data_IF_553542615395
#
_entry.id   IF_553542615395
#
_cell.length_a   1.000
_cell.length_b   1.000
_cell.length_c   1.000
_cell.angle_alpha   90.00
_cell.angle_beta   90.00
_cell.angle_gamma   90.00
#
_symmetry.space_group_name_H-M   'P 1'
#
loop_
_entity.id
_entity.type
_entity.pdbx_description
1 polymer ?
#
# COMPACT_ATOMS: atom_id res chain seq x y z
N UNK A 1 -35.68 -31.22 -46.00
CA UNK A 1 -35.00 -29.96 -45.36
C UNK A 1 -33.39 -30.65 -45.77
N UNK A 2 -32.63 -29.44 -46.76
CA UNK A 2 -31.17 -29.62 -47.06
C UNK A 2 -30.71 -28.39 -46.07
N UNK A 3 -29.29 -29.25 -45.38
CA UNK A 3 -28.37 -28.58 -45.08
C UNK A 3 -27.26 -27.84 -46.09
N UNK A 4 -26.89 -26.74 -45.76
CA UNK A 4 -25.66 -26.26 -47.08
C UNK A 4 -24.87 -25.22 -45.91
N UNK A 5 -23.46 -25.83 -45.86
CA UNK A 5 -22.07 -26.08 -45.63
C UNK A 5 -21.47 -25.66 -47.27
N UNK A 6 -20.47 -24.66 -46.86
CA UNK A 6 -19.77 -24.39 -48.81
C UNK A 6 -20.53 -23.57 -49.69
N UNK A 7 -19.72 -22.37 -49.44
CA UNK A 7 -18.97 -21.47 -50.21
C UNK A 7 -17.77 -21.00 -50.27
N UNK A 8 -17.01 -21.36 -50.52
CA UNK A 8 -15.19 -20.42 -50.29
C UNK A 8 -15.41 -19.42 -51.12
N UNK A 9 -14.85 -18.52 -50.35
CA UNK A 9 -14.38 -16.84 -50.88
C UNK A 9 -13.13 -16.97 -51.07
N UNK A 10 -13.05 -16.61 -52.42
CA UNK A 10 -11.57 -16.93 -52.92
C UNK A 10 -10.68 -15.85 -52.44
N UNK A 11 -9.17 -15.93 -52.15
CA UNK A 11 -8.28 -15.17 -51.99
C UNK A 11 -8.03 -14.14 -52.68
N UNK A 12 -8.18 -13.01 -51.97
CA UNK A 12 -8.00 -11.72 -52.65
C UNK A 12 -6.54 -11.81 -52.53
N UNK A 13 -5.76 -11.93 -53.55
CA UNK A 13 -4.53 -11.44 -53.64
C UNK A 13 -4.60 -10.19 -53.46
N UNK A 14 -3.39 -9.20 -53.38
CA UNK A 14 -3.68 -7.45 -53.27
C UNK A 14 -2.81 -7.23 -54.92
N UNK A 15 -2.90 -6.07 -55.56
CA UNK A 15 -2.07 -5.85 -56.86
C UNK A 15 -0.53 -5.66 -56.14
N UNK A 16 0.35 -5.92 -57.61
CA UNK A 16 1.69 -5.73 -57.19
C UNK A 16 1.37 -4.39 -56.71
N UNK A 17 0.94 -3.29 -56.98
CA UNK A 17 1.19 -1.97 -56.79
C UNK A 17 1.13 -1.79 -55.01
N UNK A 18 -0.33 -2.90 -54.87
CA UNK A 18 -0.97 -2.35 -53.84
C UNK A 18 0.27 -2.68 -52.84
N UNK A 19 1.33 -4.08 -53.20
CA UNK A 19 2.43 -4.68 -52.67
C UNK A 19 3.52 -4.10 -52.32
N UNK A 20 3.66 -2.97 -53.70
CA UNK A 20 4.75 -2.30 -53.28
C UNK A 20 4.52 -1.18 -52.53
N UNK A 21 3.23 -0.50 -52.14
CA UNK A 21 3.35 0.48 -51.40
C UNK A 21 3.25 0.24 -49.69
N UNK A 22 2.74 -1.21 -49.44
CA UNK A 22 2.94 -1.16 -48.45
C UNK A 22 4.08 -1.84 -47.77
N UNK A 23 5.05 -2.15 -48.84
CA UNK A 23 6.58 -2.46 -48.61
C UNK A 23 7.12 -1.25 -48.15
N UNK A 24 6.91 -0.06 -48.89
CA UNK A 24 7.43 1.13 -49.00
C UNK A 24 6.83 1.94 -47.64
N UNK A 25 5.93 1.98 -47.06
CA UNK A 25 5.00 2.16 -45.81
C UNK A 25 6.33 1.45 -44.67
N UNK A 26 6.50 0.45 -44.69
CA UNK A 26 6.61 -0.51 -43.65
C UNK A 26 8.39 -0.20 -43.37
N UNK A 27 9.34 0.35 -45.14
CA UNK A 27 10.33 0.52 -44.96
C UNK A 27 10.30 2.01 -44.40
N UNK A 28 9.42 3.13 -44.40
CA UNK A 28 9.23 4.00 -44.17
C UNK A 28 9.27 3.90 -42.16
N UNK A 29 7.88 3.51 -41.98
CA UNK A 29 8.27 2.92 -40.38
C UNK A 29 9.17 2.45 -39.97
N UNK A 30 9.83 1.39 -40.47
CA UNK A 30 11.20 0.89 -40.20
C UNK A 30 12.45 1.95 -39.63
N UNK A 31 12.64 2.90 -40.98
CA UNK A 31 13.63 3.97 -41.08
C UNK A 31 13.15 5.14 -39.71
N UNK A 32 11.94 5.61 -39.34
CA UNK A 32 11.62 6.53 -38.45
C UNK A 32 11.71 5.74 -37.09
N UNK A 33 11.57 4.15 -37.00
CA UNK A 33 12.23 3.67 -35.72
C UNK A 33 13.65 3.59 -35.38
N UNK A 34 14.52 3.93 -36.62
CA UNK A 34 15.73 3.95 -36.63
C UNK A 34 16.13 5.33 -36.35
N UNK A 35 15.32 6.23 -36.48
CA UNK A 35 15.65 7.92 -36.23
C UNK A 35 15.32 8.49 -35.17
N UNK A 36 14.44 7.67 -34.04
CA UNK A 36 14.63 7.91 -32.85
C UNK A 36 15.83 7.18 -32.06
N UNK A 37 16.56 8.78 -31.18
CA UNK A 37 17.70 7.79 -30.85
C UNK A 37 16.35 6.68 -29.46
N UNK A 38 17.25 5.59 -29.70
CA UNK A 38 17.07 4.79 -28.04
C UNK A 38 17.22 6.03 -27.13
N UNK A 39 16.42 5.91 -26.25
CA UNK A 39 16.34 6.65 -24.97
C UNK A 39 16.79 5.96 -24.39
N UNK A 40 18.71 6.25 -24.11
CA UNK A 40 19.28 5.60 -23.12
C UNK A 40 18.33 5.35 -21.54
N UNK A 41 18.64 4.04 -21.41
CA UNK A 41 17.22 4.11 -20.09
C UNK A 41 18.12 5.04 -19.29
N UNK A 42 17.81 6.08 -18.90
CA UNK A 42 18.31 7.42 -17.60
C UNK A 42 18.61 6.34 -16.69
N UNK A 43 20.14 5.88 -16.83
CA UNK A 43 20.43 5.53 -15.13
C UNK A 43 20.46 6.31 -14.68
N UNK A 44 19.48 5.74 -14.08
CA UNK A 44 18.43 6.31 -12.60
C UNK A 44 20.09 6.40 -11.63
N UNK A 45 20.64 7.37 -11.87
CA UNK A 45 21.16 8.04 -10.28
C UNK A 45 20.08 7.71 -9.28
N UNK A 46 19.86 6.32 -8.50
CA UNK A 46 19.23 6.70 -7.38
C UNK A 46 19.44 7.55 -6.62
N UNK A 47 18.63 8.55 -6.45
CA UNK A 47 18.30 9.61 -5.72
C UNK A 47 18.57 9.12 -4.11
N UNK A 48 19.42 8.66 -3.53
CA UNK A 48 19.02 8.26 -2.42
C UNK A 48 18.31 8.43 -1.83
N UNK A 49 17.55 7.49 -0.96
CA UNK A 49 16.35 7.66 0.09
C UNK A 49 16.70 8.27 1.12
N UNK A 50 16.51 9.60 1.22
CA UNK A 50 17.07 10.33 2.22
C UNK A 50 16.11 10.15 3.67
N UNK A 51 15.89 8.89 3.86
CA UNK A 51 15.23 8.36 5.16
C UNK A 51 16.73 7.35 5.79
N UNK A 52 16.97 8.30 7.15
CA UNK A 52 18.13 7.34 8.13
C UNK A 52 17.49 6.23 8.09
N UNK A 53 17.57 5.00 7.96
CA UNK A 53 17.01 4.14 8.28
C UNK A 53 18.52 3.46 8.93
N UNK A 54 17.81 2.61 10.36
CA UNK A 54 18.90 1.58 10.84
C UNK A 54 19.74 0.69 10.07
N UNK A 55 20.98 0.00 10.14
CA UNK A 55 20.81 -1.47 9.51
C UNK A 55 19.95 -2.36 10.44
N UNK A 56 18.88 -2.64 9.73
CA UNK A 56 17.61 -3.35 10.05
C UNK A 56 18.20 -5.35 10.03
N UNK A 57 17.38 -5.99 10.60
CA UNK A 57 17.36 -7.50 10.82
C UNK A 57 16.72 -7.80 9.87
N UNK A 58 15.05 -7.47 9.07
CA UNK A 58 15.11 -7.18 7.95
C UNK A 58 15.30 -6.12 6.62
N UNK A 59 15.64 -6.74 5.11
CA UNK A 59 15.89 -5.75 4.51
C UNK A 59 14.67 -5.07 3.74
N UNK A 60 14.37 -4.06 3.07
CA UNK A 60 13.34 -3.09 2.42
C UNK A 60 12.87 -4.82 1.14
N UNK A 61 11.62 -4.53 1.20
CA UNK A 61 11.12 -5.19 0.13
C UNK A 61 11.17 -4.95 -1.13
N UNK A 62 11.94 -5.68 -1.97
CA UNK A 62 12.27 -5.39 -3.39
C UNK A 62 11.11 -5.34 -4.55
N UNK A 63 10.50 -4.80 -4.69
CA UNK A 63 9.73 -4.73 -5.71
C UNK A 63 10.07 -4.94 -7.03
N UNK A 64 11.17 -4.37 -7.61
CA UNK A 64 11.24 -4.76 -8.67
C UNK A 64 11.84 -6.62 -8.59
N UNK A 65 12.25 -7.02 -7.61
CA UNK A 65 12.35 -8.62 -7.92
C UNK A 65 11.29 -9.47 -7.25
N UNK A 66 9.87 -8.61 -6.88
CA UNK A 66 8.94 -9.20 -6.73
C UNK A 66 8.50 -9.69 -7.94
N UNK A 67 7.79 -10.69 -8.05
CA UNK A 67 6.43 -11.07 -8.56
C UNK A 67 5.46 -10.33 -9.17
N UNK A 68 5.13 -9.78 -10.16
CA UNK A 68 4.14 -8.80 -10.05
C UNK A 68 3.06 -9.48 -10.15
N UNK A 69 1.53 -8.69 -9.51
CA UNK A 69 0.13 -9.55 -9.25
C UNK A 69 -0.62 -9.71 -10.35
N UNK A 70 -1.08 -10.43 -10.59
CA UNK A 70 -1.97 -10.45 -12.05
C UNK A 70 -3.20 -11.55 -11.74
N UNK A 71 -4.32 -10.61 -11.85
CA UNK A 71 -4.47 -9.57 -13.25
C UNK A 71 -4.27 -8.28 -12.34
N UNK A 72 -3.27 -7.20 -13.19
CA UNK A 72 -3.49 -5.57 -12.54
C UNK A 72 -4.59 -5.00 -13.32
N UNK A 73 -5.45 -4.58 -12.47
CA UNK A 73 -6.50 -3.43 -12.64
C UNK A 73 -6.00 -1.69 -12.27
N UNK A 74 -5.41 -1.31 -12.82
CA UNK A 74 -5.37 0.24 -11.77
C UNK A 74 -6.52 1.56 -11.94
N UNK A 75 -6.86 2.35 -11.34
CA UNK A 75 -7.63 3.16 -11.33
C UNK A 75 -7.20 4.45 -10.32
N UNK A 76 -7.95 5.22 -10.72
CA UNK A 76 -7.17 6.84 -10.25
C UNK A 76 -8.32 6.95 -9.04
N UNK A 77 -7.80 7.72 -8.55
CA UNK A 77 -7.98 7.92 -6.87
C UNK A 77 -8.78 9.15 -7.00
N UNK A 78 -10.12 9.87 -7.42
CA UNK A 78 -10.06 11.19 -7.82
C UNK A 78 -11.12 11.38 -6.18
N UNK A 79 -11.15 12.80 -5.97
CA UNK A 79 -11.76 13.61 -5.33
C UNK A 79 -11.06 13.60 -3.56
N UNK A 80 -9.58 13.25 -3.85
CA UNK A 80 -8.44 13.91 -2.92
C UNK A 80 -7.61 15.00 -3.64
N UNK A 81 -6.81 15.92 -2.73
CA UNK A 81 -6.26 17.21 -3.24
C UNK A 81 -5.02 16.42 -4.41
N UNK A 82 -4.12 15.40 -3.86
CA UNK A 82 -3.21 14.72 -4.63
C UNK A 82 -3.99 13.49 -5.14
N UNK A 83 -4.61 13.92 -6.38
CA UNK A 83 -4.78 12.00 -6.91
C UNK A 83 -3.81 10.96 -7.11
N UNK A 84 -4.07 9.76 -6.46
CA UNK A 84 -3.24 8.59 -6.90
C UNK A 84 -3.74 7.80 -7.45
N UNK A 85 -3.01 6.68 -8.27
CA UNK A 85 -3.59 5.49 -9.10
C UNK A 85 -3.39 4.29 -7.58
N UNK A 86 -4.25 3.60 -8.05
CA UNK A 86 -4.28 2.92 -6.95
C UNK A 86 -4.68 1.07 -8.01
N UNK A 87 -3.56 -0.02 -7.25
CA UNK A 87 -4.09 -0.83 -7.96
C UNK A 87 -5.09 -1.77 -7.00
N UNK A 88 -6.20 -1.97 -7.59
CA UNK A 88 -7.34 -2.90 -7.28
C UNK A 88 -7.03 -4.51 -6.97
N UNK A 89 -7.40 -4.54 -5.82
CA UNK A 89 -7.55 -6.25 -5.71
C UNK A 89 -8.41 -7.13 -7.49
N UNK A 90 -8.45 -8.18 -7.45
CA UNK A 90 -8.89 -9.24 -8.54
C UNK A 90 -10.10 -8.97 -8.32
N UNK A 91 -11.29 -9.55 -9.23
CA UNK A 91 -12.54 -9.70 -9.04
C UNK A 91 -12.89 -10.43 -7.94
N UNK A 92 -12.13 -11.11 -7.05
CA UNK A 92 -12.33 -12.43 -6.16
C UNK A 92 -12.79 -13.52 -6.56
N UNK A 93 -12.38 -14.68 -6.44
CA UNK A 93 -12.49 -15.72 -6.42
C UNK A 93 -14.07 -16.26 -6.23
N UNK A 94 -14.87 -16.68 -7.29
CA UNK A 94 -16.25 -16.99 -7.18
C UNK A 94 -16.61 -17.91 -5.98
N UNK A 95 -17.38 -17.84 -5.18
CA UNK A 95 -18.70 -17.28 -5.32
C UNK A 95 -18.62 -15.47 -4.59
N UNK A 96 -17.51 -15.27 -3.93
CA UNK A 96 -17.15 -14.13 -3.93
C UNK A 96 -17.11 -12.95 -4.53
N UNK A 97 -18.29 -11.16 -4.23
CA UNK A 97 -18.25 -10.56 -4.78
C UNK A 97 -17.01 -9.41 -5.04
N UNK A 98 -16.71 -8.93 -6.18
CA UNK A 98 -15.67 -7.90 -6.17
C UNK A 98 -15.71 -7.18 -5.40
N UNK A 99 -14.53 -6.52 -4.69
CA UNK A 99 -14.01 -4.95 -3.88
C UNK A 99 -15.19 -4.43 -4.72
N UNK A 100 -15.99 -3.31 -3.51
CA UNK A 100 -16.92 -2.32 -3.54
C UNK A 100 -16.63 -1.42 -4.43
N UNK A 101 -15.27 -0.92 -4.87
CA UNK A 101 -14.80 -0.04 -5.89
C UNK A 101 -15.09 -0.43 -7.24
N UNK A 102 -14.31 -1.84 -7.19
CA UNK A 102 -15.06 -2.64 -8.86
C UNK A 102 -15.95 -2.69 -8.88
N UNK A 103 -17.15 -3.09 -8.38
CA UNK A 103 -18.39 -2.93 -8.48
C UNK A 103 -19.02 -1.55 -8.92
N UNK A 104 -18.27 -0.63 -8.30
CA UNK A 104 -18.99 0.69 -8.68
C UNK A 104 -17.93 1.26 -10.43
N UNK A 105 -16.96 0.86 -10.33
CA UNK A 105 -16.21 0.95 -11.67
C UNK A 105 -17.17 0.42 -13.10
N UNK A 106 -17.32 -0.97 -12.27
CA UNK A 106 -18.57 -1.59 -13.15
C UNK A 106 -19.34 -0.78 -13.31
N UNK A 107 -19.87 -0.32 -12.82
CA UNK A 107 -21.32 0.55 -13.12
C UNK A 107 -21.32 1.90 -13.62
N UNK A 108 -20.31 2.30 -14.30
CA UNK A 108 -19.64 3.53 -14.80
C UNK A 108 -19.64 4.50 -13.64
N UNK A 109 -19.31 4.14 -12.10
CA UNK A 109 -19.52 5.08 -11.13
C UNK A 109 -17.74 5.30 -10.44
N UNK A 110 -17.43 6.36 -10.40
CA UNK A 110 -15.86 6.85 -9.89
C UNK A 110 -15.62 6.24 -8.55
N UNK A 111 -14.60 5.78 -8.81
CA UNK A 111 -14.04 5.14 -7.06
C UNK A 111 -14.55 5.97 -6.24
N UNK A 112 -14.62 5.55 -5.05
CA UNK A 112 -15.16 6.09 -3.74
C UNK A 112 -13.48 6.23 -3.03
N UNK A 113 -13.34 8.03 -2.90
CA UNK A 113 -12.48 8.38 -2.36
C UNK A 113 -12.26 7.26 -0.87
N UNK A 114 -10.72 7.33 -0.28
CA UNK A 114 -10.91 6.65 1.27
C UNK A 114 -10.73 7.40 1.66
N UNK A 115 -11.68 7.90 3.38
CA UNK A 115 -11.05 8.66 4.13
C UNK A 115 -10.17 9.00 4.82
N UNK A 116 -9.24 8.09 5.15
CA UNK A 116 -7.79 7.94 5.22
C UNK A 116 -7.10 9.01 4.34
N UNK A 117 -6.88 8.69 3.31
CA UNK A 117 -6.22 8.82 2.20
C UNK A 117 -6.65 10.56 2.10
N UNK A 118 -7.65 11.06 3.02
CA UNK A 118 -8.21 13.00 2.67
C UNK A 118 -7.20 12.73 4.03
N UNK A 119 -7.44 12.41 4.91
CA UNK A 119 -6.96 12.82 6.40
C UNK A 119 -5.22 12.95 6.15
N UNK A 120 -4.64 11.93 5.75
CA UNK A 120 -3.07 11.54 5.56
C UNK A 120 -2.66 12.38 4.49
N UNK A 121 -3.44 13.45 3.55
CA UNK A 121 -3.36 14.49 2.92
C UNK A 121 -3.69 15.70 3.49
N UNK A 122 -4.66 15.70 4.21
CA UNK A 122 -4.62 17.11 4.83
C UNK A 122 -3.85 17.84 6.27
N UNK A 123 -3.35 16.37 6.99
CA UNK A 123 -2.51 16.71 8.37
C UNK A 123 -1.19 16.77 7.45
N UNK A 124 -0.64 16.56 6.26
CA UNK A 124 0.59 16.49 5.93
C UNK A 124 0.60 18.21 4.97
N UNK A 125 -0.35 18.56 4.52
CA UNK A 125 -0.37 19.70 3.75
C UNK A 125 0.11 21.05 4.70
N UNK A 126 0.93 21.44 4.18
CA UNK A 126 2.09 22.52 4.23
C UNK A 126 2.83 22.23 5.24
N UNK A 127 3.28 20.88 5.49
CA UNK A 127 4.48 20.32 6.49
C UNK A 127 5.56 20.67 5.62
N UNK A 128 7.07 20.30 5.87
CA UNK A 128 8.19 20.58 5.30
C UNK A 128 8.36 18.82 4.39
N UNK A 129 8.34 18.89 3.54
CA UNK A 129 8.66 17.56 2.56
C UNK A 129 9.74 17.03 3.03
N UNK A 130 11.14 17.98 2.71
CA UNK A 130 12.09 18.07 2.85
C UNK A 130 12.56 16.66 4.35
N UNK A 131 13.28 15.67 4.10
CA UNK A 131 13.18 14.92 5.30
C UNK A 131 12.20 14.69 6.20
N UNK A 132 10.61 14.83 6.15
CA UNK A 132 9.78 14.40 6.33
C UNK A 132 9.28 13.06 6.14
N UNK A 133 9.29 11.86 7.41
CA UNK A 133 8.79 10.78 7.05
C UNK A 133 7.45 10.49 7.60
N UNK A 134 6.38 9.99 6.52
CA UNK A 134 5.08 9.13 7.12
C UNK A 134 5.20 7.84 6.86
N UNK A 135 5.14 7.47 8.35
CA UNK A 135 4.94 5.78 8.22
C UNK A 135 3.70 5.10 8.58
N UNK A 136 3.68 4.15 7.54
CA UNK A 136 2.04 3.49 7.35
C UNK A 136 2.35 2.06 7.98
N UNK A 137 1.97 1.38 9.46
CA UNK A 137 1.93 0.83 9.74
C UNK A 137 0.55 -0.33 9.26
N UNK A 138 0.80 -1.75 8.76
CA UNK A 138 -0.85 -2.48 8.41
C UNK A 138 -1.03 -1.55 6.87
N UNK A 139 -0.01 -1.35 6.41
CA UNK A 139 -0.23 -0.42 5.14
C UNK A 139 -1.54 -1.44 3.89
N UNK A 140 -1.77 -2.23 4.01
CA UNK A 140 -2.68 -3.31 3.22
C UNK A 140 -2.33 -3.25 1.53
N UNK A 141 -3.28 -2.30 0.78
CA UNK A 141 -2.88 -1.95 -0.18
C UNK A 141 -2.34 -0.74 -0.49
N UNK A 142 -2.07 -0.05 0.51
CA UNK A 142 -1.07 1.53 -0.01
C UNK A 142 -1.72 2.13 -0.05
N UNK A 143 -3.20 2.04 0.38
CA UNK A 143 -4.09 3.81 0.46
C UNK A 143 -3.53 4.93 1.07
N UNK A 144 -3.10 4.97 2.45
CA UNK A 144 -2.58 6.13 3.01
C UNK A 144 -0.99 5.97 2.58
N UNK A 145 -0.37 4.86 2.20
CA UNK A 145 1.23 5.28 2.51
C UNK A 145 1.31 6.21 1.03
N UNK A 146 0.49 5.74 -0.35
CA UNK A 146 0.32 6.36 -1.51
C UNK A 146 -0.04 7.69 -1.34
N UNK A 147 -1.25 7.99 -0.80
CA UNK A 147 -1.41 9.46 -0.31
C UNK A 147 -0.24 10.81 0.18
N UNK A 148 -0.01 9.93 0.97
CA UNK A 148 1.27 10.62 1.30
C UNK A 148 2.70 10.79 -0.08
N UNK A 149 3.28 9.76 -0.56
CA UNK A 149 4.24 9.45 -1.13
C UNK A 149 3.74 10.36 -2.63
N UNK A 150 2.52 10.49 -3.14
CA UNK A 150 1.95 11.37 -4.21
C UNK A 150 2.23 12.98 -3.91
N UNK A 151 1.67 13.35 -2.54
CA UNK A 151 2.70 14.53 -1.95
C UNK A 151 4.05 14.97 -2.39
N UNK A 152 4.72 14.13 -2.01
CA UNK A 152 6.59 14.03 -2.32
C UNK A 152 7.08 13.92 -0.94
N UNK A 153 6.44 12.97 0.27
CA UNK A 153 6.93 12.93 1.37
C UNK A 153 7.81 11.52 1.10
N UNK A 154 8.74 11.20 1.88
CA UNK A 154 8.94 9.86 2.26
C UNK A 154 8.46 8.86 2.81
N UNK A 155 8.26 7.40 2.68
CA UNK A 155 6.99 6.46 3.15
C UNK A 155 8.07 5.28 3.45
N UNK A 156 7.85 5.10 4.50
CA UNK A 156 8.43 3.72 4.93
C UNK A 156 6.76 2.82 5.35
N UNK A 157 6.54 2.06 4.40
CA UNK A 157 5.70 0.94 5.10
C UNK A 157 5.84 -0.33 5.78
N UNK A 158 4.72 -0.97 6.84
CA UNK A 158 4.65 -2.61 6.79
C UNK A 158 3.63 -3.36 6.51
N UNK A 159 4.12 -4.35 5.91
CA UNK A 159 3.06 -5.32 4.90
C UNK A 159 3.75 -6.46 5.23
N UNK A 160 2.90 -7.39 6.36
CA UNK A 160 3.43 -8.65 5.96
C UNK A 160 2.95 -9.81 5.09
N UNK A 161 1.83 -9.45 4.26
CA UNK A 161 0.86 -9.98 3.60
C UNK A 161 1.93 -10.17 2.11
N UNK A 162 1.82 -11.43 1.74
CA UNK A 162 2.57 -11.48 0.15
C UNK A 162 1.47 -10.47 -0.82
N UNK A 163 0.68 -10.88 -0.52
CA UNK A 163 -0.34 -10.77 -1.63
C UNK A 163 -0.74 -8.54 -2.06
N UNK A 164 -0.36 -8.22 -0.56
CA UNK A 164 -0.74 -6.90 -0.33
C UNK A 164 0.72 -6.71 -0.85
N UNK A 165 1.59 -6.92 -0.55
CA UNK A 165 2.92 -6.33 -0.68
C UNK A 165 3.36 -6.36 -2.27
N UNK A 166 2.68 -7.26 -3.18
CA UNK A 166 2.80 -7.03 -4.66
C UNK A 166 1.87 -6.03 -5.20
N UNK A 167 0.54 -5.53 -4.48
CA UNK A 167 -0.10 -4.54 -4.51
C UNK A 167 0.60 -3.39 -4.49
N UNK A 168 1.20 -3.39 -3.58
CA UNK A 168 1.83 -2.12 -3.11
C UNK A 168 2.66 -1.83 -4.37
N UNK A 169 3.90 -2.74 -4.43
CA UNK A 169 4.73 -2.55 -5.18
C UNK A 169 3.85 -1.97 -7.21
N UNK A 170 3.01 -2.59 -7.45
CA UNK A 170 2.26 -2.31 -8.58
C UNK A 170 2.15 -0.40 -8.43
N UNK A 171 1.47 -0.28 -7.10
CA UNK A 171 0.99 1.00 -7.29
C UNK A 171 2.21 2.10 -6.82
N UNK A 172 3.61 1.20 -6.35
CA UNK A 172 4.81 2.32 -6.53
C UNK A 172 5.21 2.64 -7.79
N UNK A 173 5.08 1.62 -8.66
CA UNK A 173 5.27 2.15 -10.12
C UNK A 173 4.59 2.35 -10.77
N UNK A 174 3.31 2.39 -10.54
CA UNK A 174 2.27 3.24 -11.77
C UNK A 174 2.21 4.57 -10.70
N UNK A 175 2.51 4.69 -10.05
CA UNK A 175 2.53 6.17 -9.31
C UNK A 175 4.01 6.85 -9.54
N UNK A 176 4.90 6.56 -9.64
CA UNK A 176 6.42 6.47 -9.89
C UNK A 176 7.37 7.05 -8.46
N UNK A 177 7.20 6.82 -7.07
CA UNK A 177 7.49 6.50 -6.28
C UNK A 177 8.36 6.13 -5.51
N UNK A 178 9.17 5.48 -6.53
CA UNK A 178 10.51 4.35 -5.71
C UNK A 178 11.12 5.23 -5.48
N UNK A 179 11.52 6.03 -5.48
CA UNK A 179 12.77 7.25 -5.15
C UNK A 179 12.35 7.67 -3.37
N UNK A 180 11.13 7.40 -3.20
CA UNK A 180 11.08 8.09 -1.77
C UNK A 180 9.83 6.82 -0.86
N UNK A 181 9.84 5.67 -1.31
CA UNK A 181 8.95 4.82 -0.94
C UNK A 181 9.69 3.08 -0.06
N UNK A 182 9.66 3.05 0.82
CA UNK A 182 10.45 1.86 1.12
C UNK A 182 9.43 0.89 2.09
N UNK A 183 9.18 -0.04 1.43
CA UNK A 183 8.46 -1.10 1.74
C UNK A 183 9.42 -2.09 3.16
N UNK A 184 8.77 -2.65 3.68
CA UNK A 184 8.98 -4.14 4.70
C UNK A 184 8.05 -5.16 4.75
N UNK A 185 8.96 -6.44 4.40
CA UNK A 185 7.71 -7.32 4.46
C UNK A 185 7.73 -8.18 5.91
N UNK A 186 7.08 -6.89 6.80
CA UNK A 186 7.50 -7.71 7.82
C UNK A 186 5.98 -6.91 8.96
N UNK A 187 5.53 -7.35 9.89
CA UNK A 187 4.60 -7.13 10.98
C UNK A 187 5.26 -5.95 11.90
N UNK A 188 4.94 -4.75 12.00
CA UNK A 188 5.54 -4.20 13.09
C UNK A 188 5.35 -4.51 14.48
N UNK A 189 6.17 -4.60 15.47
CA UNK A 189 5.64 -4.83 17.02
C UNK A 189 6.70 -4.61 17.78
N UNK A 190 6.39 -5.19 18.89
CA UNK A 190 7.05 -4.71 20.20
C UNK A 190 8.79 -5.26 20.43
N UNK A 191 9.14 -6.22 19.41
CA UNK A 191 9.99 -7.63 19.50
C UNK A 191 10.43 -7.78 17.99
N UNK A 192 11.75 -8.00 17.27
CA UNK A 192 12.18 -8.69 16.20
C UNK A 192 11.80 -10.44 16.82
N UNK A 193 11.28 -10.88 15.99
CA UNK A 193 10.81 -12.71 16.18
C UNK A 193 10.12 -12.97 14.79
N UNK A 194 8.85 -13.67 15.03
CA UNK A 194 8.02 -13.85 14.36
C UNK A 194 6.66 -14.39 15.15
N UNK A 195 5.73 -13.41 14.08
CA UNK A 195 4.22 -13.37 14.98
C UNK A 195 3.42 -14.79 13.57
N UNK A 196 2.25 -14.88 14.23
CA UNK A 196 1.39 -16.15 13.42
C UNK A 196 -0.06 -15.02 13.22
N UNK A 197 -0.01 -14.58 11.39
CA UNK A 197 -1.07 -13.87 11.40
C UNK A 197 -2.27 -14.92 10.43
N UNK A 198 -3.68 -14.49 10.83
CA UNK A 198 -4.53 -15.65 10.20
C UNK A 198 -5.23 -14.32 9.03
N UNK A 199 -5.60 -14.65 7.83
CA UNK A 199 -5.94 -14.50 6.68
C UNK A 199 -7.07 -15.06 5.97
N UNK A 200 -8.07 -14.40 5.75
CA UNK A 200 -9.30 -14.96 4.89
C UNK A 200 -8.65 -15.06 3.20
N UNK A 201 -8.51 -16.31 2.64
CA UNK A 201 -8.62 -16.81 1.07
C UNK A 201 -9.28 -15.45 0.29
N UNK A 202 -8.68 -15.15 -0.57
CA UNK A 202 -8.98 -14.77 -1.69
C UNK A 202 -9.53 -12.90 -1.05
N UNK A 203 -9.16 -12.50 0.11
CA UNK A 203 -9.51 -11.17 0.10
C UNK A 203 -8.12 -10.30 0.70
N UNK A 204 -7.74 -9.10 0.81
CA UNK A 204 -6.69 -8.61 0.85
C UNK A 204 -6.83 -7.82 1.74
N UNK A 205 -8.00 -7.20 1.92
CA UNK A 205 -8.29 -6.69 3.36
C UNK A 205 -8.82 -7.19 4.98
N UNK A 206 -8.55 -8.95 4.53
CA UNK A 206 -8.98 -9.70 6.06
C UNK A 206 -7.79 -10.34 6.57
N UNK A 207 -6.75 -9.81 6.79
CA UNK A 207 -6.22 -10.49 8.04
C UNK A 207 -5.83 -9.61 9.14
N UNK A 208 -6.00 -10.65 10.26
CA UNK A 208 -5.36 -10.41 11.85
C UNK A 208 -4.54 -11.39 12.67
N UNK A 209 -3.86 -10.83 13.65
CA UNK A 209 -3.02 -11.60 14.24
C UNK A 209 -3.61 -12.78 15.40
N UNK A 210 -4.72 -11.96 15.79
CA UNK A 210 -5.38 -13.00 16.83
C UNK A 210 -6.53 -14.06 15.63
N UNK A 211 -6.66 -15.08 15.71
CA UNK A 211 -7.78 -16.10 15.21
C UNK A 211 -9.11 -15.64 15.30
N UNK A 212 -9.51 -15.17 16.81
CA UNK A 212 -10.72 -14.75 17.29
C UNK A 212 -10.84 -13.23 16.65
N UNK A 213 -9.96 -12.32 16.24
CA UNK A 213 -9.79 -11.49 15.53
C UNK A 213 -10.50 -11.15 14.45
N UNK A 214 -9.85 -12.33 13.73
CA UNK A 214 -9.93 -12.44 11.87
C UNK A 214 -11.23 -13.14 11.98
N UNK A 215 -11.91 -14.11 13.08
CA UNK A 215 -13.34 -13.95 12.76
C UNK A 215 -14.67 -13.06 13.00
N UNK A 216 -14.30 -12.27 14.11
CA UNK A 216 -14.74 -11.01 14.34
C UNK A 216 -14.44 -9.98 13.40
N UNK A 217 -13.33 -10.12 12.53
CA UNK A 217 -13.38 -8.83 11.44
C UNK A 217 -13.95 -8.96 10.60
N UNK A 218 -13.67 -10.75 9.76
CA UNK A 218 -13.97 -10.95 8.57
C UNK A 218 -15.00 -11.81 8.40
N UNK A 219 -15.69 -12.16 8.98
CA UNK A 219 -17.05 -13.53 9.26
C UNK A 219 -16.94 -14.62 7.95
N UNK A 220 -15.60 -15.06 8.01
CA UNK A 220 -14.90 -16.17 7.32
C UNK A 220 -14.96 -17.34 8.26
N UNK A 221 -15.31 -18.60 7.24
CA UNK A 221 -14.51 -19.54 8.35
C UNK A 221 -13.28 -20.28 7.03
N UNK A 222 -13.12 -20.08 6.56
CA UNK A 222 -11.83 -20.08 5.37
C UNK A 222 -10.41 -19.32 5.80
N UNK A 223 -9.86 -19.24 6.83
CA UNK A 223 -8.54 -18.83 7.29
C UNK A 223 -7.41 -19.33 6.84
N UNK A 224 -6.22 -18.86 6.53
CA UNK A 224 -4.70 -19.63 6.88
C UNK A 224 -3.95 -19.02 7.79
N UNK A 225 -3.64 -19.23 7.97
CA UNK A 225 -2.07 -19.19 9.37
C UNK A 225 -0.92 -19.09 8.51
N UNK A 226 -0.12 -17.54 8.38
CA UNK A 226 0.48 -17.38 7.97
C UNK A 226 1.70 -16.84 9.01
N UNK A 227 2.97 -17.87 9.31
CA UNK A 227 4.09 -16.75 9.86
C UNK A 227 5.02 -15.90 9.30
N UNK A 228 4.70 -14.79 9.56
CA UNK A 228 5.84 -13.78 9.25
C UNK A 228 6.57 -12.76 10.55
N UNK A 229 7.73 -12.49 9.80
CA UNK A 229 8.85 -11.78 10.46
C UNK A 229 7.96 -10.75 11.67
N UNK A 230 8.53 -10.13 12.60
CA UNK A 230 8.26 -8.93 13.44
C UNK A 230 9.25 -8.18 13.55
N UNK A 231 9.07 -6.69 13.53
CA UNK A 231 9.88 -5.47 13.62
C UNK A 231 9.40 -4.42 14.30
N UNK A 232 10.33 -3.97 15.44
CA UNK A 232 10.05 -2.47 15.85
C UNK A 232 10.26 -1.27 15.36
N UNK A 233 9.49 -0.51 15.10
CA UNK A 233 9.64 0.91 14.40
C UNK A 233 11.21 1.29 14.71
N UNK A 234 10.92 1.54 16.64
CA UNK A 234 12.89 1.96 16.65
C UNK A 234 13.78 1.09 15.98
N UNK A 235 13.86 0.08 15.86
CA UNK A 235 15.05 -0.80 14.73
C UNK A 235 15.37 -0.65 13.24
N UNK A 236 14.10 -0.15 12.77
CA UNK A 236 14.02 0.84 11.42
C UNK A 236 14.23 1.98 11.60
N UNK A 237 13.29 3.03 12.21
CA UNK A 237 13.45 4.27 12.14
C UNK A 237 14.94 4.71 13.33
N UNK A 238 15.59 5.87 12.20
CA UNK A 238 17.10 5.94 13.03
C UNK A 238 16.13 7.28 14.02
N UNK A 239 16.80 7.67 15.00
CA UNK A 239 16.50 8.35 16.14
C UNK A 239 17.05 9.71 15.56
N UNK A 240 17.03 10.16 14.53
CA UNK A 240 17.60 11.55 13.98
C UNK A 240 16.53 11.62 12.96
N UNK A 241 15.27 10.49 12.67
CA UNK A 241 14.74 10.40 11.19
C UNK A 241 13.55 11.38 11.83
N UNK A 242 13.08 12.97 11.52
CA UNK A 242 11.73 13.71 11.69
C UNK A 242 11.00 12.62 11.22
N UNK A 243 9.90 12.06 12.13
CA UNK A 243 8.75 11.34 11.57
C UNK A 243 7.38 12.16 12.35
N UNK A 244 6.83 12.60 10.58
CA UNK A 244 5.51 13.46 10.44
C UNK A 244 4.50 13.13 11.03
N UNK A 245 4.48 11.58 10.79
CA UNK A 245 2.60 11.31 10.78
C UNK A 245 2.88 9.95 10.96
N UNK A 246 2.19 9.06 11.91
CA UNK A 246 2.41 7.28 12.00
C UNK A 246 1.13 7.31 11.76
N UNK A 247 0.20 6.30 10.93
CA UNK A 247 -0.72 5.59 11.15
C UNK A 247 -0.65 4.01 11.46
N UNK A 248 -1.25 3.31 11.92
CA UNK A 248 -0.94 2.02 12.59
C UNK A 248 -2.96 2.08 12.51
N UNK A 249 -2.95 1.01 11.73
CA UNK A 249 -4.26 -0.36 11.77
C UNK A 249 -3.36 -1.79 11.05
N UNK A 250 -3.66 -2.62 12.39
CA UNK A 250 -2.84 -3.48 12.43
C UNK A 250 -4.10 -4.56 13.10
N UNK A 251 -5.55 -4.62 12.97
CA UNK A 251 -6.65 -5.14 13.21
C UNK A 251 -6.45 -5.76 14.73
N UNK A 252 -6.21 -4.94 15.67
CA UNK A 252 -5.96 -5.44 17.29
C UNK A 252 -4.79 -5.38 17.28
N UNK A 253 -3.36 -5.30 16.89
CA UNK A 253 -2.37 -5.81 17.35
C UNK A 253 -1.42 -4.34 17.74
N UNK A 254 -2.23 -2.70 18.00
CA UNK A 254 -1.91 -1.51 17.86
C UNK A 254 -1.02 -1.50 18.94
N UNK A 255 -1.45 -2.04 20.60
CA UNK A 255 -0.34 -1.81 21.76
C UNK A 255 0.80 -2.24 21.51
N UNK A 256 0.91 -3.04 20.68
CA UNK A 256 2.46 -3.78 20.49
C UNK A 256 3.29 -3.32 19.48
N UNK A 257 3.05 -2.78 18.60
CA UNK A 257 3.06 -1.57 17.31
C UNK A 257 3.18 -0.32 18.50
N UNK A 258 2.82 0.33 18.88
CA UNK A 258 3.06 1.39 19.62
C UNK A 258 4.55 1.16 21.02
N UNK A 259 4.36 0.25 21.63
CA UNK A 259 5.74 -0.22 22.48
C UNK A 259 6.80 -0.32 21.60
N UNK A 260 7.08 -0.99 20.50
CA UNK A 260 7.85 -0.96 19.31
C UNK A 260 8.37 0.71 19.15
N UNK A 261 7.73 1.44 19.14
CA UNK A 261 7.52 2.81 18.58
C UNK A 261 7.92 3.92 19.78
N UNK A 262 8.47 3.45 20.78
CA UNK A 262 8.55 3.99 22.27
C UNK A 262 9.62 5.30 22.01
N UNK A 263 10.32 5.06 21.98
CA UNK A 263 11.45 6.01 21.21
C UNK A 263 10.83 7.25 20.87
N UNK A 264 10.23 6.64 19.53
CA UNK A 264 9.88 7.82 18.54
C UNK A 264 8.48 8.47 18.82
N UNK A 265 7.55 7.92 19.97
CA UNK A 265 6.63 8.60 20.75
C UNK A 265 7.24 9.25 21.22
N UNK A 266 8.42 9.23 22.58
CA UNK A 266 8.91 9.95 23.76
C UNK A 266 9.70 10.88 23.14
N UNK A 267 9.57 11.58 21.89
CA UNK A 267 10.45 12.68 21.43
C UNK A 267 9.81 13.87 22.18
N UNK A 268 10.37 14.83 22.20
CA UNK A 268 9.31 16.45 22.84
C UNK A 268 8.27 16.78 21.74
N UNK A 269 7.73 18.13 22.23
CA UNK A 269 6.64 18.11 21.77
C UNK A 269 7.28 18.58 20.20
N UNK A 270 6.65 19.43 19.14
CA UNK A 270 7.14 19.54 17.70
C UNK A 270 8.03 18.39 17.07
N UNK A 271 8.74 17.46 17.84
CA UNK A 271 9.29 16.33 17.23
C UNK A 271 8.99 14.62 17.37
N UNK A 272 7.80 14.62 18.15
CA UNK A 272 6.71 13.78 18.43
C UNK A 272 5.80 13.73 17.15
N UNK A 273 5.58 12.55 16.25
CA UNK A 273 4.57 12.60 15.83
C UNK A 273 3.24 13.01 15.56
N UNK A 274 2.78 13.31 15.02
CA UNK A 274 1.35 13.07 14.80
C UNK A 274 0.76 11.54 14.79
N UNK A 275 -0.17 10.87 15.92
CA UNK A 275 -0.56 9.45 15.49
C UNK A 275 -1.76 8.99 15.41
N UNK A 276 -2.15 8.41 14.27
CA UNK A 276 -3.42 8.08 14.06
C UNK A 276 -3.24 6.25 14.40
N UNK A 277 -4.56 5.93 15.17
CA UNK A 277 -4.34 4.35 15.21
C UNK A 277 -5.80 3.98 14.93
N UNK A 278 -6.27 2.40 14.49
CA UNK A 278 -7.42 1.84 14.80
C UNK A 278 -7.87 1.29 16.35
N UNK A 279 -8.88 2.02 16.98
CA UNK A 279 -9.47 1.61 18.47
C UNK A 279 -10.26 1.09 18.39
N UNK A 280 -10.29 -0.24 18.20
CA UNK A 280 -11.64 -1.42 18.02
C UNK A 280 -11.58 -2.23 19.16
N UNK A 281 -11.89 -1.86 20.49
CA UNK A 281 -12.06 -2.57 21.74
C UNK A 281 -12.25 -4.06 21.49
N UNK A 282 -13.12 -4.44 20.42
CA UNK A 282 -13.31 -5.94 20.47
C UNK A 282 -11.77 -6.45 19.65
N UNK A 283 -11.09 -5.94 18.63
CA UNK A 283 -10.33 -6.85 18.22
C UNK A 283 -9.11 -6.55 19.25
N UNK A 284 -8.83 -5.64 19.78
CA UNK A 284 -7.78 -5.15 20.98
C UNK A 284 -7.62 -6.41 21.48
N UNK A 285 -9.11 -7.17 22.55
CA UNK A 285 -9.33 -7.70 23.46
C UNK A 285 -9.49 -9.29 23.01
N UNK A 286 -9.40 -9.07 21.52
CA UNK A 286 -9.26 -10.54 20.57
C UNK A 286 -7.67 -10.67 20.59
N UNK A 287 -6.58 -9.80 20.75
CA UNK A 287 -5.52 -9.69 20.83
C UNK A 287 -4.61 -10.03 22.03
N UNK A 288 -5.61 -9.54 23.45
CA UNK A 288 -5.53 -9.62 24.66
C UNK A 288 -4.66 -8.17 25.46
N UNK A 289 -4.90 -7.35 24.58
CA UNK A 289 -4.91 -5.83 25.28
C UNK A 289 -6.15 -5.26 25.29
N UNK A 290 -6.46 -3.77 25.72
CA UNK A 290 -7.48 -2.81 25.52
C UNK A 290 -6.92 -1.27 25.38
N UNK A 291 -7.95 -0.75 25.22
CA UNK A 291 -7.91 0.66 24.78
C UNK A 291 -7.50 1.42 25.96
N UNK A 292 -7.59 1.35 26.95
CA UNK A 292 -7.32 1.54 28.74
C UNK A 292 -5.77 0.94 28.56
N UNK A 293 -4.83 0.33 28.23
CA UNK A 293 -3.89 0.08 28.00
C UNK A 293 -2.93 0.79 26.94
N UNK A 294 -3.83 0.92 26.22
CA UNK A 294 -3.50 2.07 24.84
C UNK A 294 -3.16 3.62 25.25
N UNK A 295 -4.48 3.77 25.57
CA UNK A 295 -3.89 5.28 26.32
C UNK A 295 -3.40 5.46 27.60
N UNK A 296 -3.23 4.39 28.25
CA UNK A 296 -2.20 4.71 29.56
C UNK A 296 -0.91 4.76 29.17
N UNK A 297 -0.47 4.12 28.04
CA UNK A 297 0.76 3.74 27.37
C UNK A 297 1.01 5.20 26.89
N UNK A 298 0.34 5.66 25.80
CA UNK A 298 -0.01 7.40 25.45
C UNK A 298 0.68 7.74 26.08
N UNK A 299 -0.25 8.09 27.02
CA UNK A 299 0.23 9.08 28.45
C UNK A 299 1.47 8.98 28.77
N UNK A 300 1.82 7.65 29.24
CA UNK A 300 3.11 7.65 29.66
C UNK A 300 4.24 7.97 28.89
N UNK A 301 3.85 8.38 27.54
CA UNK A 301 5.02 8.81 26.42
C UNK A 301 4.31 10.11 26.06
N UNK A 302 3.58 10.76 26.93
CA UNK A 302 3.21 12.43 26.62
C UNK A 302 1.91 12.71 25.81
N UNK A 303 1.41 11.45 24.97
CA UNK A 303 -0.14 12.12 24.12
C UNK A 303 -0.85 11.89 25.08
N UNK A 304 -1.21 13.01 25.69
CA UNK A 304 -2.86 12.96 26.62
C UNK A 304 -3.82 13.53 25.98
N UNK A 305 -3.47 14.38 24.68
CA UNK A 305 -4.58 14.70 24.09
C UNK A 305 -4.55 13.88 22.85
N UNK A 306 -5.97 13.16 22.77
CA UNK A 306 -6.42 12.38 21.69
C UNK A 306 -8.02 12.95 21.58
N UNK A 307 -8.26 12.43 20.12
CA UNK A 307 -9.79 12.50 19.94
C UNK A 307 -10.09 11.42 18.60
N UNK A 308 -11.60 11.35 19.05
CA UNK A 308 -11.82 9.45 18.55
C UNK A 308 -12.71 9.85 17.00
N UNK A 309 -12.48 9.83 15.76
CA UNK A 309 -13.07 9.79 14.59
C UNK A 309 -13.58 8.26 14.32
N UNK A 310 -14.76 7.98 13.94
CA UNK A 310 -15.14 6.66 14.01
C UNK A 310 -15.06 5.75 14.89
N UNK A 311 -13.89 4.61 13.70
CA UNK A 311 -12.96 4.07 14.43
C UNK A 311 -11.39 4.19 14.95
N UNK A 312 -10.75 5.26 14.20
CA UNK A 312 -9.81 6.18 14.75
C UNK A 312 -9.23 6.85 15.33
N UNK A 313 -8.47 6.84 16.40
CA UNK A 313 -8.08 7.89 17.08
C UNK A 313 -6.88 8.30 16.79
N UNK A 314 -7.19 9.91 16.84
CA UNK A 314 -6.24 10.90 16.49
C UNK A 314 -5.47 11.45 18.17
N UNK A 315 -4.00 11.37 18.04
CA UNK A 315 -3.55 11.82 19.03
C UNK A 315 -2.19 12.58 18.81
N UNK A 316 -2.04 13.49 19.65
CA UNK A 316 -0.93 14.68 19.33
C UNK A 316 -0.22 14.83 20.93
N UNK A 317 1.35 14.56 20.93
CA UNK A 317 2.03 14.99 22.18
C UNK A 317 1.42 16.43 22.54
N UNK A 318 1.58 17.05 23.86
CA UNK A 318 1.14 18.26 24.33
C UNK A 318 2.70 19.02 24.72
#
# INVERSE_FOLDING_TARGET
MRNPWKRDKGSYMPSQKTLIILLAFTLLLLFFSFLYPTTSNPTQTRKTLNVQLKTTHIRPFDCYAAPQASPVFASLVEGVKYPFLFSLSDFGSLPDKPHKNIQRMLKGKQFRKPDISVTVQDLLEGKQRENGLFVDVGSNVGMAAFAAAVMGFQVVAFEPIFENLQRICDGVYLNRVADRFTLFAAAASDRIGNVTIHKVVGRLDNSAISQTGAKLAFKSNQEIAVTVPTIPLNEVISENQRVLLIKIDVQGWEYHVLKGASKILSRKKGEAPYLIYEEDERLLQASNTSTDEIRGFLSSVGYNSCTKHGTDAHCIKD
#
